data_IF_973579392786
#
_entry.id   IF_973579392786
#
_cell.length_a   1.000
_cell.length_b   1.000
_cell.length_c   1.000
_cell.angle_alpha   90.00
_cell.angle_beta   90.00
_cell.angle_gamma   90.00
#
_symmetry.space_group_name_H-M   'P 1'
#
loop_
_entity.id
_entity.type
_entity.pdbx_description
1 polymer ?
#
# COMPACT_ATOMS: atom_id res chain seq x y z
N UNK A 1 26.93 -15.92 7.81
CA UNK A 1 27.16 -15.75 9.07
C UNK A 1 25.43 -15.73 9.13
N UNK A 2 25.01 -17.29 9.85
CA UNK A 2 23.42 -16.59 10.22
C UNK A 2 23.50 -15.82 11.18
N UNK A 3 21.88 -14.83 10.76
CA UNK A 3 21.80 -13.78 11.54
C UNK A 3 21.21 -15.37 12.93
N UNK A 4 21.70 -14.62 13.85
CA UNK A 4 21.07 -14.79 15.47
C UNK A 4 20.07 -14.18 16.14
N UNK A 5 18.22 -14.45 15.55
CA UNK A 5 17.45 -13.42 16.21
C UNK A 5 17.58 -13.81 17.43
N UNK A 6 17.97 -12.81 18.75
CA UNK A 6 17.26 -13.24 19.83
C UNK A 6 16.26 -13.59 20.15
N UNK A 7 16.12 -14.30 21.40
CA UNK A 7 14.73 -14.57 21.74
C UNK A 7 13.71 -13.08 21.90
N UNK A 8 12.57 -13.15 21.39
CA UNK A 8 11.81 -12.07 21.75
C UNK A 8 11.71 -11.19 22.96
N UNK A 9 11.31 -12.63 23.76
CA UNK A 9 11.42 -12.05 25.44
C UNK A 9 12.98 -11.67 26.00
N UNK A 10 14.02 -11.84 25.45
CA UNK A 10 15.30 -11.70 26.21
C UNK A 10 15.58 -10.10 25.23
N UNK A 11 14.89 -9.54 24.44
CA UNK A 11 15.17 -7.97 24.53
C UNK A 11 14.33 -6.94 25.58
N UNK A 12 15.92 -6.36 26.53
CA UNK A 12 15.12 -5.29 27.34
C UNK A 12 13.66 -4.46 26.41
N UNK A 13 12.84 -4.48 27.16
CA UNK A 13 11.95 -4.06 26.63
C UNK A 13 11.69 -2.00 26.52
N UNK A 14 12.94 -1.63 27.39
CA UNK A 14 12.96 -0.25 27.41
C UNK A 14 14.16 0.47 26.60
N UNK A 15 14.51 -0.48 25.83
CA UNK A 15 15.63 -0.16 24.39
C UNK A 15 14.95 -0.16 23.30
N UNK A 16 13.44 -0.36 23.14
CA UNK A 16 12.96 -0.81 22.06
C UNK A 16 11.84 0.12 21.81
N UNK A 17 11.07 0.60 20.72
CA UNK A 17 9.91 1.77 20.44
C UNK A 17 9.00 1.04 20.98
N UNK A 18 8.47 1.91 21.62
CA UNK A 18 7.21 0.95 22.48
C UNK A 18 5.92 0.87 21.81
N UNK A 19 5.74 1.59 20.55
CA UNK A 19 4.90 1.51 19.66
C UNK A 19 4.85 -0.65 18.83
N UNK A 20 6.24 -0.74 19.21
CA UNK A 20 5.80 -1.88 18.94
C UNK A 20 5.05 -3.17 19.40
N UNK A 21 4.61 -2.65 20.97
CA UNK A 21 3.63 -3.31 22.28
C UNK A 21 1.99 -3.39 20.96
N UNK A 22 1.85 -2.18 20.12
CA UNK A 22 0.45 -1.78 19.64
C UNK A 22 0.51 -2.60 18.31
N UNK A 23 1.57 -3.53 17.65
CA UNK A 23 1.57 -3.73 16.67
C UNK A 23 0.68 -5.45 16.65
N UNK A 24 -0.49 -5.87 15.87
CA UNK A 24 -1.05 -6.71 15.48
C UNK A 24 -0.31 -8.34 14.64
N UNK A 25 -0.31 -9.46 15.15
CA UNK A 25 0.31 -10.54 14.42
C UNK A 25 -0.37 -10.33 12.88
N UNK A 26 0.40 -11.40 12.20
CA UNK A 26 0.27 -11.10 10.73
C UNK A 26 -1.15 -11.75 10.80
N UNK A 27 -2.26 -11.35 9.65
CA UNK A 27 -3.29 -11.64 9.32
C UNK A 27 -3.53 -13.72 9.47
N UNK A 28 -2.49 -13.83 8.34
CA UNK A 28 -2.47 -14.87 7.82
C UNK A 28 -1.91 -16.14 8.79
N UNK A 29 -1.23 -15.27 9.96
CA UNK A 29 -0.69 -16.39 11.22
C UNK A 29 -1.95 -16.63 11.94
N UNK A 30 -2.83 -15.66 12.29
CA UNK A 30 -4.28 -15.85 13.16
C UNK A 30 -5.23 -17.01 12.16
N UNK A 31 -5.23 -16.84 11.14
CA UNK A 31 -5.92 -17.72 10.04
C UNK A 31 -5.21 -18.99 10.02
N UNK A 32 -3.87 -19.25 10.04
CA UNK A 32 -3.04 -20.62 10.35
C UNK A 32 -3.56 -20.92 11.65
N UNK A 33 -3.36 -20.31 12.71
CA UNK A 33 -4.14 -21.25 14.42
C UNK A 33 -5.45 -21.35 14.03
N UNK A 34 -6.21 -20.53 13.37
CA UNK A 34 -7.86 -20.57 13.51
C UNK A 34 -8.22 -22.26 13.35
N UNK A 35 -7.35 -22.68 12.11
CA UNK A 35 -7.56 -23.85 11.21
C UNK A 35 -6.59 -24.69 11.67
N UNK A 36 -5.25 -24.72 12.88
CA UNK A 36 -4.50 -25.88 13.35
C UNK A 36 -5.90 -26.62 14.20
N UNK A 37 -5.99 -27.88 13.84
CA UNK A 37 -6.63 -29.00 14.07
C UNK A 37 -7.84 -29.27 13.11
N UNK A 38 -8.15 -28.26 11.95
CA UNK A 38 -9.12 -28.57 11.03
C UNK A 38 -8.30 -29.89 10.36
N UNK A 39 -9.16 -30.81 9.60
CA UNK A 39 -9.75 -31.68 9.09
C UNK A 39 -10.04 -31.65 7.42
N UNK A 40 -9.44 -31.04 6.40
CA UNK A 40 -10.66 -30.83 5.18
C UNK A 40 -10.85 -32.55 5.09
N UNK A 41 -11.98 -32.40 4.20
CA UNK A 41 -12.61 -33.95 3.94
C UNK A 41 -12.04 -34.39 2.62
N UNK A 42 -11.05 -35.68 2.54
CA UNK A 42 -10.12 -35.99 2.03
C UNK A 42 -11.01 -36.52 0.35
N UNK A 43 -12.13 -36.05 0.76
CA UNK A 43 -12.35 -36.71 -1.15
C UNK A 43 -12.83 -34.81 -1.89
N UNK A 44 -12.62 -34.22 -1.32
CA UNK A 44 -13.12 -32.81 -1.78
C UNK A 44 -11.76 -32.12 -2.44
N UNK A 45 -11.78 -31.66 -3.89
CA UNK A 45 -10.46 -30.66 -3.86
C UNK A 45 -10.17 -29.37 -3.11
N UNK A 46 -8.82 -29.04 -2.85
CA UNK A 46 -9.20 -28.06 -2.05
C UNK A 46 -9.19 -26.39 -3.46
N UNK A 47 -10.19 -25.63 -2.86
CA UNK A 47 -9.65 -24.61 -3.96
C UNK A 47 -8.50 -23.20 -2.69
N UNK A 48 -8.26 -22.70 -3.08
CA UNK A 48 -7.68 -21.72 -2.24
C UNK A 48 -7.90 -20.64 -2.63
N UNK A 49 -8.94 -19.90 -1.55
CA UNK A 49 -9.55 -18.53 -2.08
C UNK A 49 -8.69 -17.25 -0.67
N UNK A 50 -7.91 -17.50 -0.37
CA UNK A 50 -7.59 -17.31 0.92
C UNK A 50 -6.20 -15.48 0.11
N UNK A 51 -5.81 -16.22 -0.87
CA UNK A 51 -4.26 -15.46 -1.42
C UNK A 51 -4.95 -14.90 -2.93
N UNK A 52 -5.11 -13.41 -3.08
CA UNK A 52 -5.70 -13.39 -4.99
C UNK A 52 -4.07 -12.92 -5.08
N UNK A 53 -3.90 -13.93 -5.70
CA UNK A 53 -2.54 -13.79 -6.75
C UNK A 53 -2.51 -14.60 -8.46
N UNK A 54 -1.99 -14.06 -9.40
CA UNK A 54 -2.03 -14.65 -10.44
C UNK A 54 -1.20 -15.84 -10.87
N UNK A 55 -2.11 -17.09 -11.55
CA UNK A 55 -1.87 -18.23 -11.28
C UNK A 55 -1.45 -18.63 -12.93
N UNK A 56 -0.97 -17.77 -13.32
CA UNK A 56 -0.67 -17.72 -14.68
C UNK A 56 0.91 -17.64 -14.93
N UNK A 57 1.37 -18.54 -16.08
CA UNK A 57 3.18 -18.45 -16.39
C UNK A 57 3.61 -17.15 -16.87
N UNK A 58 4.78 -17.11 -16.25
CA UNK A 58 5.50 -15.95 -16.53
C UNK A 58 5.44 -15.92 -18.18
N UNK A 59 5.03 -15.03 -18.65
CA UNK A 59 5.71 -14.85 -20.05
C UNK A 59 6.83 -14.91 -20.95
N UNK A 60 7.68 -15.53 -21.67
CA UNK A 60 8.66 -15.97 -21.75
C UNK A 60 9.49 -14.75 -21.84
N UNK A 61 9.35 -13.88 -22.78
CA UNK A 61 10.00 -12.27 -22.95
C UNK A 61 10.13 -11.73 -21.74
N UNK A 62 9.97 -12.11 -20.91
CA UNK A 62 10.35 -11.33 -19.32
C UNK A 62 11.37 -12.40 -18.99
N UNK A 63 11.46 -13.96 -18.88
CA UNK A 63 12.36 -14.65 -18.22
C UNK A 63 13.43 -14.09 -19.90
N UNK A 64 13.37 -14.34 -20.61
CA UNK A 64 14.76 -14.15 -21.86
C UNK A 64 15.20 -12.20 -20.85
N UNK A 65 14.66 -11.15 -21.06
CA UNK A 65 14.90 -10.14 -20.83
C UNK A 65 15.71 -10.21 -19.32
N UNK A 66 15.25 -10.92 -18.22
CA UNK A 66 16.05 -11.19 -17.09
C UNK A 66 17.36 -12.07 -17.56
N UNK A 67 17.23 -12.94 -18.00
CA UNK A 67 18.43 -13.73 -18.24
C UNK A 67 19.57 -13.09 -19.23
N UNK A 68 19.20 -12.09 -20.11
CA UNK A 68 19.66 -11.14 -20.59
C UNK A 68 20.58 -10.09 -19.84
N UNK A 69 19.81 -9.91 -18.71
CA UNK A 69 20.40 -8.72 -18.05
C UNK A 69 21.31 -8.98 -16.91
N UNK A 70 21.26 -10.36 -16.70
CA UNK A 70 22.69 -11.26 -14.96
C UNK A 70 23.49 -10.34 -15.13
N UNK A 71 24.28 -9.80 -16.11
CA UNK A 71 25.41 -8.99 -16.11
C UNK A 71 25.42 -7.83 -15.60
N UNK A 72 24.34 -7.64 -15.66
CA UNK A 72 24.07 -6.41 -14.41
C UNK A 72 24.12 -6.66 -13.14
N UNK A 73 24.00 -7.71 -12.56
CA UNK A 73 24.24 -8.05 -10.67
C UNK A 73 25.90 -7.72 -10.29
N UNK A 74 26.70 -7.72 -11.40
CA UNK A 74 28.28 -7.17 -11.01
C UNK A 74 28.00 -5.64 -10.48
N UNK A 75 27.07 -4.70 -10.79
CA UNK A 75 27.06 -3.66 -10.16
C UNK A 75 26.44 -3.11 -8.93
N UNK A 76 26.47 -2.01 -8.41
CA UNK A 76 25.78 -1.78 -6.99
C UNK A 76 24.82 -0.96 -7.75
N UNK A 77 23.54 -1.34 -6.96
CA UNK A 77 22.65 -0.40 -7.62
C UNK A 77 22.47 1.20 -7.11
N UNK A 78 22.06 1.75 -8.07
CA UNK A 78 21.68 3.20 -7.17
C UNK A 78 20.42 3.44 -6.61
N UNK A 79 20.66 4.27 -5.77
CA UNK A 79 19.64 5.20 -4.59
C UNK A 79 18.10 5.49 -5.86
N UNK A 80 18.28 6.19 -6.67
CA UNK A 80 17.53 6.59 -7.60
C UNK A 80 16.79 5.06 -8.76
N UNK A 81 17.12 4.35 -8.46
CA UNK A 81 17.82 3.61 -10.00
C UNK A 81 18.04 3.79 -10.79
N UNK A 82 18.10 2.94 -12.03
CA UNK A 82 18.67 3.18 -13.05
C UNK A 82 18.17 4.22 -14.26
N UNK A 83 18.48 5.13 -14.59
CA UNK A 83 17.64 6.48 -15.58
C UNK A 83 17.03 5.44 -16.53
N UNK A 84 17.44 4.76 -17.60
CA UNK A 84 16.18 4.08 -18.60
C UNK A 84 15.17 2.95 -17.96
N UNK A 85 15.14 2.98 -16.55
CA UNK A 85 14.27 2.20 -16.33
C UNK A 85 13.12 3.38 -15.63
N UNK A 86 14.02 4.54 -14.61
CA UNK A 86 12.70 5.72 -14.60
C UNK A 86 12.18 6.26 -15.99
N UNK A 87 13.22 6.31 -17.04
CA UNK A 87 12.26 6.89 -18.39
C UNK A 87 11.25 5.77 -19.02
N UNK A 88 11.59 4.71 -18.79
CA UNK A 88 10.17 3.89 -19.08
C UNK A 88 8.97 3.84 -18.43
N UNK A 89 8.91 4.17 -17.11
CA UNK A 89 7.93 4.13 -16.40
C UNK A 89 6.80 5.54 -17.10
N UNK A 90 8.06 6.49 -16.71
CA UNK A 90 7.56 7.77 -17.14
C UNK A 90 6.85 7.69 -18.51
N UNK A 91 7.51 7.12 -19.29
CA UNK A 91 6.98 7.10 -20.84
C UNK A 91 5.85 5.96 -20.91
N UNK A 92 5.93 5.09 -19.65
CA UNK A 92 4.12 4.07 -19.70
C UNK A 92 3.04 4.80 -19.07
N UNK A 93 3.33 5.47 -17.84
CA UNK A 93 2.33 6.00 -17.64
C UNK A 93 1.69 7.40 -18.59
N UNK A 94 2.91 8.20 -19.11
CA UNK A 94 2.07 9.18 -20.32
C UNK A 94 1.50 8.48 -21.32
N UNK A 95 1.58 7.49 -21.91
CA UNK A 95 0.88 6.74 -22.68
C UNK A 95 -0.38 6.41 -22.19
N UNK A 96 -0.18 5.81 -20.85
CA UNK A 96 -1.74 4.90 -20.13
C UNK A 96 -2.09 5.91 -19.75
N UNK A 97 -2.39 6.73 -19.47
CA UNK A 97 -2.62 7.81 -18.51
C UNK A 97 -3.01 8.95 -19.58
N UNK A 98 -2.37 9.07 -20.29
CA UNK A 98 -2.64 10.37 -21.37
C UNK A 98 -2.08 11.74 -20.29
N UNK A 99 -1.15 11.42 -19.37
CA UNK A 99 -0.37 12.37 -18.68
C UNK A 99 0.62 13.12 -19.65
N UNK A 100 0.42 14.74 -19.43
CA UNK A 100 0.92 15.52 -20.01
C UNK A 100 2.37 15.70 -19.28
N UNK A 101 4.44 15.49 -19.34
CA UNK A 101 5.28 16.07 -18.78
C UNK A 101 5.48 15.40 -17.75
N UNK A 102 5.52 14.03 -17.36
CA UNK A 102 5.99 13.33 -16.00
C UNK A 102 7.76 13.45 -16.20
N UNK A 103 8.07 13.98 -15.03
CA UNK A 103 9.55 14.19 -15.48
C UNK A 103 10.11 13.12 -14.42
N UNK A 104 10.64 12.57 -15.11
CA UNK A 104 11.51 11.03 -14.28
C UNK A 104 12.28 11.29 -13.42
N UNK A 105 13.14 12.19 -13.56
CA UNK A 105 14.29 12.80 -12.90
C UNK A 105 13.90 12.96 -11.27
N UNK A 106 12.08 13.34 -11.05
CA UNK A 106 11.81 14.13 -10.27
C UNK A 106 10.52 13.48 -9.35
N UNK A 107 9.98 12.60 -10.39
CA UNK A 107 8.68 12.22 -10.13
C UNK A 107 8.99 10.45 -9.80
N UNK A 108 9.44 10.13 -10.12
CA UNK A 108 9.58 8.44 -10.09
C UNK A 108 10.88 7.95 -9.29
N UNK A 109 10.29 7.22 -9.04
CA UNK A 109 11.44 6.07 -7.74
C UNK A 109 11.13 5.03 -7.84
N UNK A 110 12.22 3.92 -8.31
CA UNK A 110 11.90 2.41 -8.60
C UNK A 110 11.72 2.19 -6.72
N UNK A 111 11.07 0.74 -6.83
CA UNK A 111 10.94 0.62 -5.71
C UNK A 111 11.31 -0.63 -5.64
N UNK A 112 11.82 -1.60 -4.38
CA UNK A 112 11.93 -3.14 -4.03
C UNK A 112 10.40 -3.99 -4.07
N UNK A 113 9.03 -3.28 -4.23
CA UNK A 113 7.83 -3.89 -3.45
C UNK A 113 6.92 -2.32 -2.77
N UNK A 114 5.82 -2.15 -3.00
CA UNK A 114 5.10 -1.39 -2.32
C UNK A 114 4.59 -1.26 -1.13
N UNK A 115 4.94 -2.62 -0.37
CA UNK A 115 4.81 -2.91 1.36
C UNK A 115 6.12 -1.81 1.68
N UNK A 116 7.22 -2.14 1.36
CA UNK A 116 8.22 -1.35 1.83
C UNK A 116 8.18 0.21 1.73
N UNK A 117 7.51 -0.07 0.47
CA UNK A 117 7.82 1.70 -0.01
C UNK A 117 6.89 2.53 1.13
N UNK A 118 5.09 1.93 1.16
CA UNK A 118 4.19 2.54 1.86
C UNK A 118 4.67 2.62 3.44
N UNK A 119 5.54 1.29 3.76
CA UNK A 119 6.19 2.06 5.20
C UNK A 119 7.11 2.81 5.16
N UNK A 120 8.20 2.80 4.49
CA UNK A 120 9.03 3.99 4.19
C UNK A 120 8.38 5.59 4.05
N UNK A 121 7.51 5.70 2.95
CA UNK A 121 6.49 7.19 3.02
C UNK A 121 5.95 7.14 3.99
N UNK A 122 5.51 6.45 4.87
CA UNK A 122 4.91 7.38 6.17
C UNK A 122 6.24 7.32 7.00
N UNK A 123 7.01 6.55 6.76
CA UNK A 123 8.24 7.37 7.88
C UNK A 123 8.38 8.41 7.71
N UNK A 124 8.44 9.03 6.16
CA UNK A 124 8.66 9.89 5.97
C UNK A 124 7.96 11.26 5.58
N UNK A 125 6.86 11.20 5.94
CA UNK A 125 5.36 12.08 5.75
C UNK A 125 5.28 12.21 7.40
N UNK A 126 5.60 11.97 8.07
CA UNK A 126 5.01 12.01 9.82
C UNK A 126 5.79 12.83 10.34
N UNK A 127 5.13 13.89 10.68
CA UNK A 127 5.83 14.30 11.92
C UNK A 127 5.50 15.07 13.21
N UNK A 128 5.87 14.05 14.03
CA UNK A 128 5.14 13.67 15.22
C UNK A 128 5.87 15.06 15.88
N UNK A 129 7.07 15.78 15.45
CA UNK A 129 7.33 17.04 16.68
C UNK A 129 6.26 18.00 16.16
N UNK A 130 5.42 18.27 16.09
CA UNK A 130 3.91 19.35 15.65
C UNK A 130 3.61 19.35 16.95
N UNK A 131 3.72 19.20 17.73
CA UNK A 131 2.98 19.18 19.34
C UNK A 131 1.44 18.72 19.29
N UNK A 132 1.16 17.94 18.59
CA UNK A 132 -0.12 16.66 19.02
C UNK A 132 0.09 15.47 18.46
N UNK A 133 -0.50 14.68 18.83
CA UNK A 133 -0.22 13.00 18.35
C UNK A 133 -1.16 13.20 16.27
N UNK A 134 0.11 13.01 15.76
CA UNK A 134 -0.29 12.81 14.14
C UNK A 134 -1.51 11.87 14.29
N UNK A 135 -2.39 12.01 12.74
CA UNK A 135 -3.38 11.04 12.15
C UNK A 135 -2.99 10.60 11.07
N UNK A 136 -2.95 9.02 10.45
CA UNK A 136 -2.78 8.29 9.53
C UNK A 136 -4.46 7.86 9.30
N UNK A 137 -4.75 8.10 8.19
CA UNK A 137 -6.53 7.82 7.43
C UNK A 137 -6.26 6.78 6.63
N UNK A 138 -7.45 5.54 6.70
CA UNK A 138 -6.95 5.07 5.93
C UNK A 138 -8.32 4.34 5.66
N UNK A 139 -9.15 3.76 4.55
CA UNK A 139 -9.92 2.83 4.24
C UNK A 139 -9.94 1.07 5.36
N UNK A 140 -11.32 1.23 5.77
CA UNK A 140 -11.46 -0.34 6.14
C UNK A 140 -12.73 -1.27 5.98
N UNK A 141 -12.50 -2.32 5.29
CA UNK A 141 -10.97 -2.98 5.30
C UNK A 141 -9.58 -2.20 5.08
N UNK A 142 -8.57 -2.80 5.18
CA UNK A 142 -7.32 -2.38 5.25
C UNK A 142 -5.83 -3.40 4.67
N UNK A 143 -5.19 -2.46 4.12
CA UNK A 143 -4.28 -3.58 4.37
C UNK A 143 -2.83 -3.12 5.05
N UNK A 144 -3.03 -4.19 6.09
CA UNK A 144 -2.12 -3.82 7.24
C UNK A 144 -0.81 -3.41 7.66
N UNK A 145 -0.42 -3.02 6.60
CA UNK A 145 1.12 -1.97 6.52
C UNK A 145 0.92 -0.81 6.74
N UNK A 146 -0.39 -0.23 6.65
CA UNK A 146 -0.79 0.66 6.69
C UNK A 146 -0.63 1.66 8.09
N UNK A 147 -1.23 0.51 8.60
CA UNK A 147 -1.59 0.58 10.59
C UNK A 147 -0.15 0.52 11.16
N UNK A 148 0.50 -0.77 10.64
CA UNK A 148 1.93 -1.12 11.40
C UNK A 148 2.52 0.70 10.78
N UNK A 149 2.63 1.34 9.91
CA UNK A 149 3.69 2.19 9.27
C UNK A 149 3.43 3.28 10.36
N UNK A 150 1.73 3.75 10.32
CA UNK A 150 1.33 4.99 11.27
C UNK A 150 1.87 4.65 12.44
N UNK A 151 1.78 3.65 13.60
CA UNK A 151 2.26 3.15 14.71
C UNK A 151 3.17 3.52 15.05
N UNK A 152 4.45 3.06 14.12
CA UNK A 152 5.60 3.08 13.98
C UNK A 152 6.57 4.00 13.71
N UNK A 153 5.57 4.87 12.93
CA UNK A 153 5.64 6.50 12.56
C UNK A 153 5.94 7.58 14.01
N UNK A 154 4.64 6.97 15.19
CA UNK A 154 4.28 7.89 16.35
C UNK A 154 3.17 8.24 15.87
N UNK A 155 2.02 7.64 15.06
CA UNK A 155 0.86 8.29 14.52
C UNK A 155 0.04 7.50 15.02
N UNK A 156 -1.40 8.13 15.11
CA UNK A 156 -2.40 7.33 15.65
C UNK A 156 -2.86 6.79 14.19
N UNK A 157 -3.44 5.79 14.06
CA UNK A 157 -4.88 5.34 12.96
C UNK A 157 -5.56 5.45 12.98
N UNK A 158 -6.35 6.10 11.89
CA UNK A 158 -7.80 6.28 12.02
C UNK A 158 -8.80 5.56 11.02
N UNK A 159 -9.70 4.92 10.84
CA UNK A 159 -10.22 4.14 10.23
C UNK A 159 -11.38 4.65 9.20
N UNK A 160 -12.04 4.75 7.97
CA UNK A 160 -13.35 5.14 7.37
C UNK A 160 -13.83 3.71 6.75
N UNK A 161 -14.71 3.54 7.78
CA UNK A 161 -15.35 2.17 7.16
C UNK A 161 -16.20 2.04 5.96
N UNK A 162 -15.51 1.47 5.10
CA UNK A 162 -16.20 0.93 4.15
C UNK A 162 -17.10 0.01 4.06
N UNK A 163 -18.49 0.08 3.91
CA UNK A 163 -19.61 -0.27 4.43
C UNK A 163 -20.68 -1.08 2.87
N UNK A 164 -21.25 -2.03 2.53
CA UNK A 164 -21.96 -2.31 1.43
C UNK A 164 -23.39 -1.06 1.43
N UNK A 165 -23.89 -0.29 2.92
CA UNK A 165 -25.05 0.08 2.70
C UNK A 165 -24.89 1.81 1.99
N UNK A 166 -23.27 2.36 1.88
CA UNK A 166 -23.08 3.31 1.44
C UNK A 166 -21.99 2.70 -0.25
N UNK A 167 -22.41 1.96 -0.79
CA UNK A 167 -21.38 1.23 -1.86
C UNK A 167 -20.11 1.58 -1.81
N UNK A 168 -19.11 0.68 -0.69
CA UNK A 168 -17.90 1.14 -0.34
C UNK A 168 -17.64 2.31 -0.26
N UNK A 169 -18.44 3.56 -0.52
CA UNK A 169 -17.69 4.90 -0.51
C UNK A 169 -17.26 5.20 0.81
N UNK A 170 -16.22 6.25 0.64
CA UNK A 170 -15.37 6.77 2.08
C UNK A 170 -16.73 7.75 3.23
N UNK A 171 -17.21 7.31 4.32
CA UNK A 171 -17.75 8.36 5.25
C UNK A 171 -16.66 9.08 5.92
N UNK A 172 -16.38 10.64 5.36
CA UNK A 172 -15.66 11.57 5.86
C UNK A 172 -16.30 12.10 6.90
N UNK A 173 -17.58 11.76 7.48
CA UNK A 173 -17.96 12.75 8.84
C UNK A 173 -17.68 12.01 9.84
N UNK A 174 -16.96 10.40 9.45
CA UNK A 174 -16.81 9.66 10.32
C UNK A 174 -15.25 10.45 11.75
N UNK A 175 -14.52 11.32 11.25
CA UNK A 175 -13.57 11.97 11.76
C UNK A 175 -14.44 13.54 12.20
N UNK A 176 -14.01 13.87 13.29
CA UNK A 176 -14.58 15.27 13.37
C UNK A 176 -13.19 16.06 12.99
N UNK A 177 -13.48 17.45 13.24
CA UNK A 177 -12.84 18.59 12.54
C UNK A 177 -11.77 18.66 13.12
N UNK A 178 -11.38 18.61 14.26
CA UNK A 178 -10.38 18.53 15.27
C UNK A 178 -9.66 17.52 14.93
N UNK A 179 -9.90 15.93 14.75
CA UNK A 179 -8.87 14.97 14.02
C UNK A 179 -8.45 15.31 12.86
N UNK A 180 -9.09 15.76 11.70
CA UNK A 180 -8.71 16.28 10.60
C UNK A 180 -7.13 17.17 10.48
N UNK A 181 -7.84 18.12 11.11
CA UNK A 181 -6.44 18.84 11.71
C UNK A 181 -5.52 18.13 12.00
N UNK A 182 -5.44 17.04 12.53
CA UNK A 182 -4.58 16.33 12.93
C UNK A 182 -4.02 15.30 11.64
N UNK A 183 -4.37 15.13 10.90
CA UNK A 183 -4.18 14.14 9.84
C UNK A 183 -3.11 15.08 9.03
N UNK A 184 -2.06 13.73 9.07
CA UNK A 184 -0.98 14.10 8.17
C UNK A 184 -0.79 13.07 6.72
N UNK A 185 -1.47 12.28 6.78
CA UNK A 185 -1.62 11.07 5.69
C UNK A 185 -2.88 10.77 5.58
N UNK A 186 -3.32 10.18 4.40
CA UNK A 186 -4.16 9.56 4.13
C UNK A 186 -3.83 8.29 3.09
N UNK A 187 -4.06 7.17 3.24
CA UNK A 187 -4.34 6.01 2.18
C UNK A 187 -5.30 5.64 1.41
N UNK A 188 -5.34 5.64 0.17
CA UNK A 188 -6.62 5.27 -0.58
C UNK A 188 -5.89 3.95 -1.30
N UNK A 189 -6.66 2.36 -1.10
CA UNK A 189 -6.74 1.81 -2.73
C UNK A 189 -7.64 1.88 -3.55
N UNK A 190 -7.28 1.71 -4.56
CA UNK A 190 -8.09 2.01 -5.80
C UNK A 190 -7.90 1.37 -6.79
N UNK A 191 -8.31 0.42 -7.80
CA UNK A 191 -9.19 -0.82 -6.84
C UNK A 191 -8.89 -0.92 -5.85
N UNK A 192 -9.93 -1.03 -4.48
CA UNK A 192 -9.88 -1.44 -3.34
C UNK A 192 -9.89 -3.13 -3.12
N UNK A 193 -8.91 -3.03 -2.17
CA UNK A 193 -8.65 -4.79 -1.45
C UNK A 193 -9.81 -4.77 -0.15
N UNK A 194 -10.41 -5.84 0.45
CA UNK A 194 -11.05 -6.82 -0.71
C UNK A 194 -12.32 -6.51 -1.60
N UNK A 195 -12.82 -4.79 -1.52
CA UNK A 195 -14.35 -4.54 -1.98
C UNK A 195 -14.51 -4.70 -3.21
N UNK A 196 -13.29 -3.98 -4.52
CA UNK A 196 -13.36 -4.35 -5.49
C UNK A 196 -13.82 -2.29 -5.59
N UNK A 197 -13.88 -1.74 -4.44
CA UNK A 197 -14.43 -0.14 -4.92
C UNK A 197 -13.26 0.75 -5.80
N UNK A 198 -13.99 1.12 -6.90
CA UNK A 198 -13.43 2.58 -7.42
C UNK A 198 -13.73 3.71 -7.23
N UNK A 199 -12.71 4.46 -6.87
CA UNK A 199 -13.14 6.07 -6.32
C UNK A 199 -12.89 6.32 -8.22
N UNK A 200 -14.40 6.73 -8.49
CA UNK A 200 -14.56 8.12 -9.22
C UNK A 200 -14.45 9.35 -9.08
N UNK A 201 -14.50 9.77 -10.31
CA UNK A 201 -13.81 11.40 -10.48
C UNK A 201 -14.39 12.44 -9.48
N UNK A 202 -15.57 12.05 -9.20
CA UNK A 202 -16.14 12.91 -7.74
C UNK A 202 -15.61 12.43 -6.50
N UNK A 203 -15.25 11.34 -6.35
CA UNK A 203 -14.27 10.77 -4.88
C UNK A 203 -13.31 11.10 -4.88
N UNK A 204 -12.68 11.49 -6.18
CA UNK A 204 -11.46 12.06 -6.12
C UNK A 204 -11.24 13.52 -5.57
N UNK A 205 -12.26 14.70 -6.14
CA UNK A 205 -12.64 15.86 -6.28
C UNK A 205 -13.12 16.11 -4.55
N UNK A 206 -13.77 15.42 -4.06
CA UNK A 206 -13.74 15.37 -2.92
C UNK A 206 -12.61 15.31 -2.06
N UNK A 207 -11.71 14.11 -1.99
CA UNK A 207 -10.83 13.92 -1.09
C UNK A 207 -9.52 14.65 -1.67
N UNK A 208 -9.40 15.71 -2.67
CA UNK A 208 -8.52 16.49 -2.87
C UNK A 208 -8.65 18.32 -2.17
N UNK A 209 -9.95 18.13 -2.18
CA UNK A 209 -10.60 19.69 -1.62
C UNK A 209 -10.50 19.01 0.28
N UNK A 210 -10.87 17.86 0.66
CA UNK A 210 -10.40 17.89 2.10
C UNK A 210 -8.61 17.57 1.84
N UNK A 211 -8.20 17.18 1.45
CA UNK A 211 -6.80 17.19 1.53
C UNK A 211 -6.27 18.86 1.48
N UNK A 212 -6.75 19.64 0.57
CA UNK A 212 -6.32 21.12 0.19
C UNK A 212 -7.11 21.72 1.37
N UNK A 213 -8.06 21.55 2.43
CA UNK A 213 -8.69 22.09 3.76
C UNK A 213 -7.79 22.09 4.49
N UNK A 214 -7.44 20.82 5.18
CA UNK A 214 -6.62 20.53 5.77
C UNK A 214 -4.92 20.00 6.00
N UNK A 215 -4.15 19.94 4.68
CA UNK A 215 -2.93 19.66 4.25
C UNK A 215 -2.56 18.93 4.78
N UNK A 216 -3.46 17.98 4.69
CA UNK A 216 -2.82 16.17 4.26
C UNK A 216 -1.86 15.66 2.93
N UNK A 217 -1.35 14.56 3.00
CA UNK A 217 -0.69 13.93 2.03
C UNK A 217 -1.86 13.03 1.79
N UNK A 218 -2.42 12.45 0.39
CA UNK A 218 -2.69 11.42 0.10
C UNK A 218 -1.49 10.35 -0.72
N UNK A 219 -1.82 9.41 -0.35
CA UNK A 219 -1.03 8.23 -0.88
C UNK A 219 -2.10 7.22 -1.63
N UNK A 220 -1.74 7.25 -2.73
CA UNK A 220 -2.81 6.39 -3.15
C UNK A 220 -1.86 4.74 -3.72
N UNK A 221 -2.66 4.00 -3.40
CA UNK A 221 -1.93 2.02 -3.53
C UNK A 221 -2.87 1.73 -4.47
N UNK A 222 -1.87 1.59 -5.70
CA UNK A 222 -2.82 1.40 -7.04
C UNK A 222 -2.26 0.04 -7.89
N UNK A 223 -2.17 -0.84 -7.19
CA UNK A 223 -1.69 -2.38 -7.29
C UNK A 223 -2.49 -2.79 -7.99
N UNK A 224 -3.54 -2.68 -8.17
CA UNK A 224 -4.91 -3.12 -8.87
C UNK A 224 -5.02 -1.84 -10.37
N UNK A 225 -4.77 -0.63 -10.33
CA UNK A 225 -5.02 -0.42 -11.14
C UNK A 225 -5.44 -0.72 -13.16
N UNK A 226 -4.55 -2.07 -13.25
CA UNK A 226 -4.71 -2.44 -14.46
C UNK A 226 -5.18 -4.15 -14.14
N UNK A 227 -6.25 -4.62 -13.21
CA UNK A 227 -7.31 -5.26 -12.84
C UNK A 227 -8.17 -5.02 -13.21
N UNK A 228 -8.88 -5.21 -14.64
CA UNK A 228 -10.26 -4.59 -14.98
C UNK A 228 -10.59 -5.57 -16.43
N UNK A 229 -12.08 -5.72 -16.05
CA UNK A 229 -12.68 -6.47 -17.52
C UNK A 229 -13.10 -5.80 -19.26
N UNK A 230 -12.67 -4.40 -18.88
CA UNK A 230 -13.23 -3.79 -19.94
C UNK A 230 -12.43 -2.56 -20.63
N UNK A 231 -11.28 -2.74 -21.71
CA UNK A 231 -10.50 -1.98 -21.60
C UNK A 231 -10.81 0.04 -22.30
N UNK A 232 -12.32 -0.36 -22.70
CA UNK A 232 -13.04 1.04 -22.78
C UNK A 232 -13.38 1.56 -21.44
N UNK A 233 -13.99 1.07 -19.94
CA UNK A 233 -13.84 1.42 -19.02
C UNK A 233 -12.95 1.00 -18.15
N UNK A 234 -11.83 1.17 -18.11
CA UNK A 234 -10.63 0.52 -17.46
C UNK A 234 -10.73 1.79 -16.17
N UNK A 235 -10.89 0.82 -14.67
CA UNK A 235 -11.39 1.43 -13.28
C UNK A 235 -10.07 2.17 -13.24
N UNK A 236 -10.80 3.26 -12.98
CA UNK A 236 -9.96 4.59 -13.00
C UNK A 236 -8.81 5.25 -11.39
N UNK A 237 -8.05 4.92 -11.59
CA UNK A 237 -7.18 5.72 -10.87
C UNK A 237 -6.54 6.64 -11.90
N UNK A 238 -7.44 7.50 -12.25
CA UNK A 238 -7.03 8.72 -13.19
C UNK A 238 -7.22 9.87 -12.43
N UNK A 239 -6.10 10.36 -12.15
CA UNK A 239 -6.37 11.56 -11.93
C UNK A 239 -6.19 12.94 -13.50
N UNK A 240 -7.33 13.40 -13.63
CA UNK A 240 -7.23 14.12 -15.08
C UNK A 240 -6.85 15.43 -14.90
#
# INVERSE_FOLDING_TARGET
>A
MPLIIPDPASIPTDNVNPNLAKLHPYPFEKLRQLFAGVTPNPNLREIKLSIGEPQHATPEFIKETLTAGLAGLANYPTTLGIPALRRAIGDWMNRRYQLADINPETQIIPINGSREALFAFTQTVIDPSKGYVPIVVSPNPFYQIYEGAAYLAGAEPRFLNTLPENDFAFDYDTLSDAEWQRVQLMFVCSPANPTGKVLNLDDWKKLFALSDKYGFIIASDECYSEVFFDEANPQIGRAH
#
